data_IF_640238851804
#
_entry.id   IF_640238851804
#
_cell.length_a   1.000
_cell.length_b   1.000
_cell.length_c   1.000
_cell.angle_alpha   90.00
_cell.angle_beta   90.00
_cell.angle_gamma   90.00
#
_symmetry.space_group_name_H-M   'P 1'
#
loop_
_entity.id
_entity.type
_entity.pdbx_description
1 polymer ?
#
# COMPACT_ATOMS: atom_id res chain seq x y z
N UNK A 1 9.20 13.17 2.90
CA UNK A 1 9.35 11.72 2.58
C UNK A 1 10.10 10.65 2.13
N UNK A 2 10.79 9.49 2.65
CA UNK A 2 11.33 8.22 1.48
C UNK A 2 10.85 8.20 0.43
N UNK A 3 11.41 7.02 -0.04
CA UNK A 3 10.59 6.51 -1.31
C UNK A 3 9.30 6.17 -0.78
N UNK A 4 8.67 6.91 -1.73
CA UNK A 4 7.19 6.24 -1.53
C UNK A 4 7.30 5.21 -3.01
N UNK A 5 5.78 4.48 -2.17
CA UNK A 5 5.47 3.43 -3.61
C UNK A 5 4.08 2.80 -3.05
N UNK A 6 3.60 2.03 -3.95
CA UNK A 6 2.33 1.72 -3.91
C UNK A 6 2.33 -0.27 -4.34
N UNK A 7 2.41 -0.81 -3.36
CA UNK A 7 2.48 -2.34 -3.07
C UNK A 7 1.99 -3.19 -5.05
N UNK A 8 1.40 -2.57 -5.35
CA UNK A 8 0.93 -3.07 -6.66
C UNK A 8 1.11 -2.31 -7.97
N UNK A 9 1.07 -3.32 -9.34
CA UNK A 9 0.43 -1.95 -10.55
C UNK A 9 -0.78 -2.94 -10.66
N UNK A 10 -0.99 -2.58 -12.12
CA UNK A 10 -1.65 -3.18 -13.20
C UNK A 10 -1.68 -4.47 -13.41
N UNK A 11 -0.50 -5.03 -13.50
CA UNK A 11 0.06 -6.40 -13.49
C UNK A 11 0.08 -7.13 -12.39
N UNK A 12 0.72 -6.72 -11.63
CA UNK A 12 1.36 -7.40 -10.16
C UNK A 12 -0.27 -7.49 -9.25
N UNK A 13 -0.81 -6.86 -9.13
CA UNK A 13 -2.76 -7.13 -8.51
C UNK A 13 -3.34 -8.21 -8.87
N UNK A 14 -3.25 -8.51 -10.10
CA UNK A 14 -4.04 -10.22 -10.79
C UNK A 14 -3.23 -11.23 -10.55
N UNK A 15 -1.82 -10.61 -10.58
CA UNK A 15 -1.00 -11.84 -10.75
C UNK A 15 -0.62 -12.20 -8.90
N UNK A 16 -0.99 -11.07 -8.03
CA UNK A 16 -1.12 -11.50 -6.68
C UNK A 16 -2.25 -12.52 -6.57
N UNK A 17 -3.56 -12.36 -7.00
CA UNK A 17 -4.45 -13.48 -6.28
C UNK A 17 -4.09 -15.09 -7.02
N UNK A 18 -3.09 -15.27 -8.33
CA UNK A 18 -3.09 -15.91 -8.93
C UNK A 18 -1.56 -16.70 -7.94
N UNK A 19 -0.97 -16.28 -7.39
CA UNK A 19 0.23 -17.00 -6.56
C UNK A 19 -0.40 -17.07 -5.55
N UNK A 20 -1.54 -16.91 -5.04
CA UNK A 20 -1.98 -17.04 -3.26
C UNK A 20 -3.15 -18.07 -3.06
N UNK A 21 -3.85 -18.09 -4.48
CA UNK A 21 -4.60 -19.18 -4.41
C UNK A 21 -4.39 -20.61 -4.91
N UNK A 22 -4.63 -21.78 -4.41
CA UNK A 22 -3.94 -22.86 -5.03
C UNK A 22 -4.24 -23.55 -6.06
N UNK A 23 -5.71 -23.41 -6.36
CA UNK A 23 -6.63 -23.87 -6.98
C UNK A 23 -6.54 -22.93 -8.43
N UNK A 24 -6.23 -23.16 -9.54
CA UNK A 24 -5.86 -22.17 -10.81
C UNK A 24 -6.69 -21.82 -11.56
N UNK A 25 -8.31 -22.60 -11.74
CA UNK A 25 -9.12 -22.61 -12.21
C UNK A 25 -9.97 -21.59 -10.99
N UNK A 26 -10.21 -21.49 -9.77
CA UNK A 26 -10.81 -20.29 -8.83
C UNK A 26 -9.77 -19.35 -9.26
N UNK A 27 -8.58 -19.09 -9.03
CA UNK A 27 -7.72 -18.07 -8.69
C UNK A 27 -7.84 -17.18 -9.94
N UNK A 28 -8.08 -17.61 -11.49
CA UNK A 28 -8.28 -17.20 -12.93
C UNK A 28 -9.98 -16.37 -12.08
N UNK A 29 -10.85 -17.24 -12.05
CA UNK A 29 -12.34 -16.73 -11.39
C UNK A 29 -12.29 -15.26 -10.69
N UNK A 30 -11.45 -16.14 -10.18
CA UNK A 30 -11.60 -14.20 -8.39
C UNK A 30 -10.57 -13.03 -9.51
N UNK A 31 -9.46 -13.81 -10.22
CA UNK A 31 -8.47 -12.20 -10.63
C UNK A 31 -9.64 -11.40 -12.22
N UNK A 32 -10.39 -12.23 -12.35
CA UNK A 32 -11.55 -11.76 -13.40
C UNK A 32 -12.50 -11.10 -13.26
N UNK A 33 -12.92 -11.48 -11.93
CA UNK A 33 -13.50 -11.10 -10.86
C UNK A 33 -13.40 -9.65 -10.21
N UNK A 34 -14.39 -9.07 -9.62
CA UNK A 34 -13.90 -8.02 -8.76
C UNK A 34 -13.74 -7.93 -7.37
N UNK A 35 -12.27 -7.82 -6.87
CA UNK A 35 -11.29 -7.87 -5.93
C UNK A 35 -10.01 -6.68 -5.84
N UNK A 36 -10.38 -6.58 -4.34
CA UNK A 36 -9.23 -5.18 -4.15
C UNK A 36 -7.86 -6.07 -2.78
N UNK A 37 -6.72 -5.34 -2.65
CA UNK A 37 -6.09 -6.05 -1.73
C UNK A 37 -6.28 -5.04 -1.05
N UNK A 38 -5.89 -5.43 0.10
CA UNK A 38 -5.97 -3.99 1.24
C UNK A 38 -4.89 -4.31 2.00
N UNK A 39 -3.79 -3.54 2.71
CA UNK A 39 -2.91 -3.71 3.72
C UNK A 39 -3.91 -2.91 4.99
N UNK A 40 -3.93 -4.13 6.21
CA UNK A 40 -4.09 -3.66 7.79
C UNK A 40 -3.00 -3.32 8.47
N UNK A 41 -2.22 -2.07 8.24
CA UNK A 41 -1.23 -1.87 8.87
C UNK A 41 -1.43 -0.92 10.15
N UNK A 42 -0.61 -1.26 11.31
CA UNK A 42 -0.88 -0.85 13.02
C UNK A 42 0.40 -1.01 13.23
N UNK A 43 1.06 -0.15 13.82
CA UNK A 43 2.01 -0.12 15.13
C UNK A 43 2.06 -1.13 16.02
N UNK A 44 3.22 -1.97 16.61
CA UNK A 44 3.21 -3.00 17.17
C UNK A 44 3.49 -2.39 18.86
N UNK A 45 3.92 -1.16 18.98
CA UNK A 45 3.98 -0.27 20.49
C UNK A 45 3.51 1.07 19.95
N UNK A 46 3.30 1.25 20.78
CA UNK A 46 2.14 3.00 20.70
C UNK A 46 3.02 3.83 21.83
N UNK A 47 2.69 5.18 21.77
CA UNK A 47 2.66 5.69 20.91
C UNK A 47 3.66 6.03 19.61
N UNK A 48 3.90 5.76 18.21
CA UNK A 48 4.03 5.31 17.02
C UNK A 48 4.53 7.35 16.79
N UNK A 49 5.99 7.68 17.25
CA UNK A 49 6.67 8.56 16.99
C UNK A 49 7.49 8.67 15.86
N UNK A 50 8.34 7.98 16.12
CA UNK A 50 10.00 7.84 14.74
C UNK A 50 9.58 7.14 13.14
N UNK A 51 9.11 7.84 12.59
CA UNK A 51 9.25 7.08 10.67
C UNK A 51 7.60 6.86 10.88
N UNK A 52 6.50 8.07 11.17
CA UNK A 52 5.10 7.56 11.02
C UNK A 52 5.02 6.95 9.29
N UNK A 53 3.90 6.33 9.52
CA UNK A 53 3.67 5.95 8.10
C UNK A 53 2.18 7.52 7.34
N UNK A 54 2.83 7.81 6.56
CA UNK A 54 1.81 8.51 5.50
C UNK A 54 1.29 7.59 4.26
N UNK A 55 0.21 8.37 3.96
CA UNK A 55 -0.54 7.64 2.75
C UNK A 55 -0.78 8.83 1.73
N UNK A 56 -0.38 8.84 0.59
CA UNK A 56 -1.45 10.18 -0.67
C UNK A 56 -2.46 9.72 -0.71
N UNK A 57 -3.81 10.64 -0.68
CA UNK A 57 -4.95 11.27 -1.47
C UNK A 57 -4.82 10.53 -2.80
N UNK A 58 -5.40 9.45 -3.44
CA UNK A 58 -5.16 8.73 -4.75
C UNK A 58 -5.72 9.82 -5.50
N UNK A 59 -7.09 10.87 -5.36
CA UNK A 59 -6.74 12.32 -6.38
C UNK A 59 -6.15 12.93 -5.98
N UNK A 60 -5.00 13.07 -5.70
CA UNK A 60 -4.16 14.26 -5.88
C UNK A 60 -3.02 13.39 -6.43
N UNK A 61 -3.05 12.07 -6.73
CA UNK A 61 -1.64 11.37 -7.66
C UNK A 61 -2.38 11.27 -9.18
N UNK A 62 -1.52 11.51 -9.74
CA UNK A 62 -1.49 11.32 -11.52
C UNK A 62 -1.02 9.75 -11.82
N UNK A 63 -1.82 9.40 -12.91
CA UNK A 63 -1.78 8.27 -13.14
C UNK A 63 -0.07 8.04 -14.01
N UNK A 64 0.32 9.34 -14.71
CA UNK A 64 1.49 9.53 -14.79
C UNK A 64 3.01 9.48 -13.79
N UNK A 65 2.54 9.68 -12.49
CA UNK A 65 3.30 9.41 -11.37
C UNK A 65 3.56 8.60 -10.62
N UNK A 66 2.99 7.59 -10.88
CA UNK A 66 3.12 5.87 -10.83
C UNK A 66 3.92 5.08 -11.97
N UNK A 67 5.28 5.24 -11.78
CA UNK A 67 6.33 4.43 -12.37
C UNK A 67 6.61 2.72 -11.61
N UNK A 68 6.43 1.81 -12.75
CA UNK A 68 6.50 0.84 -12.72
C UNK A 68 8.19 0.36 -12.50
N UNK A 69 8.07 -0.31 -11.48
CA UNK A 69 9.61 -1.03 -10.81
C UNK A 69 9.59 -2.39 -10.79
N UNK A 70 10.61 -3.21 -11.04
CA UNK A 70 10.43 -4.25 -10.68
C UNK A 70 11.79 -5.02 -9.21
N UNK A 71 10.53 -5.75 -8.88
CA UNK A 71 11.43 -5.95 -7.45
C UNK A 71 12.28 -7.46 -7.56
N UNK A 72 13.16 -7.62 -8.35
CA UNK A 72 13.87 -8.49 -7.98
C UNK A 72 14.32 -9.44 -7.50
N UNK A 73 13.79 -10.92 -7.00
CA UNK A 73 14.33 -12.02 -5.66
C UNK A 73 14.86 -13.12 -6.42
N UNK A 74 15.50 -13.68 -5.52
CA UNK A 74 16.16 -14.82 -6.33
C UNK A 74 14.94 -15.45 -7.03
N UNK A 75 14.21 -16.08 -6.57
CA UNK A 75 13.11 -16.90 -6.77
C UNK A 75 11.36 -16.28 -7.43
N UNK A 76 11.73 -15.24 -7.52
CA UNK A 76 10.68 -14.46 -8.46
C UNK A 76 11.01 -12.75 -8.56
N UNK A 77 10.50 -12.04 -9.91
CA UNK A 77 10.07 -10.98 -10.21
C UNK A 77 8.87 -10.44 -9.45
N UNK A 78 8.83 -9.40 -8.95
CA UNK A 78 7.43 -8.78 -8.70
C UNK A 78 7.67 -7.35 -9.21
N UNK A 79 6.53 -6.88 -9.68
CA UNK A 79 6.43 -5.03 -9.58
C UNK A 79 5.56 -4.33 -8.38
N UNK A 80 6.28 -3.50 -8.62
CA UNK A 80 5.59 -1.98 -7.68
C UNK A 80 5.41 -0.83 -8.10
N UNK A 81 4.39 -0.04 -8.14
CA UNK A 81 4.46 1.29 -8.29
C UNK A 81 5.55 2.22 -7.52
N UNK A 82 6.67 2.58 -7.66
CA UNK A 82 6.94 3.94 -6.85
C UNK A 82 6.68 5.11 -7.87
N UNK A 83 6.75 6.14 -6.75
CA UNK A 83 5.70 7.20 -6.79
C UNK A 83 6.78 8.18 -7.26
N UNK A 84 6.92 8.73 -8.35
CA UNK A 84 7.86 9.78 -8.94
C UNK A 84 7.80 11.64 -8.12
N UNK A 85 8.38 12.67 -8.11
CA UNK A 85 8.10 13.86 -7.40
C UNK A 85 6.65 14.18 -8.10
N UNK A 86 5.36 14.67 -7.71
CA UNK A 86 4.44 15.92 -7.22
C UNK A 86 3.99 16.57 -6.59
N UNK A 87 3.97 18.01 -7.30
CA UNK A 87 3.35 18.73 -6.59
C UNK A 87 2.50 19.19 -6.00
N UNK A 88 1.46 18.13 -6.19
CA UNK A 88 -0.28 18.12 -6.10
C UNK A 88 -0.09 17.26 -5.05
N UNK A 89 0.34 16.42 -4.42
CA UNK A 89 0.80 14.86 -3.57
C UNK A 89 -0.10 15.21 -1.93
N UNK A 90 -1.60 14.98 -1.96
CA UNK A 90 -1.50 15.05 -0.60
C UNK A 90 -1.55 13.82 0.08
N UNK A 91 -0.71 14.76 1.41
CA UNK A 91 -0.03 13.55 2.44
C UNK A 91 -1.00 13.78 3.26
N UNK A 92 -1.11 12.49 4.26
CA UNK A 92 -2.25 12.11 5.28
C UNK A 92 -1.50 10.75 6.59
N UNK A 93 -1.25 11.77 7.82
CA UNK A 93 -0.63 10.19 8.88
C UNK A 93 -1.39 10.69 9.55
N UNK A 94 -1.40 9.73 11.15
CA UNK A 94 -2.29 9.69 12.20
C UNK A 94 -0.89 10.07 13.08
N UNK A 95 -0.68 11.37 13.95
CA UNK A 95 0.36 11.53 14.60
C UNK A 95 -0.25 10.85 16.08
N UNK A 96 1.18 10.06 16.35
CA UNK A 96 1.31 9.34 17.79
C UNK A 96 0.44 8.13 17.67
N UNK A 97 -0.27 7.75 16.01
CA UNK A 97 -0.59 6.13 16.56
C UNK A 97 -0.35 5.29 17.51
N UNK A 98 -1.49 5.30 18.04
CA UNK A 98 -1.34 4.03 19.11
C UNK A 98 -2.09 2.52 18.95
N UNK A 99 -1.49 1.53 19.60
CA UNK A 99 -1.10 0.26 19.14
C UNK A 99 -2.29 -0.24 18.90
N UNK A 100 -3.70 0.42 19.22
CA UNK A 100 -5.02 -0.07 19.20
C UNK A 100 -5.62 0.43 17.63
N UNK A 101 -4.86 1.46 17.39
CA UNK A 101 -5.62 1.70 15.90
C UNK A 101 -4.49 1.08 14.82
N UNK A 102 -5.34 0.76 13.67
CA UNK A 102 -5.06 0.59 12.37
C UNK A 102 -5.50 1.60 11.26
N UNK A 103 -4.49 1.42 9.92
CA UNK A 103 -4.84 1.92 9.10
C UNK A 103 -4.90 0.75 7.81
N UNK A 104 -5.87 1.40 7.21
CA UNK A 104 -6.60 0.37 6.05
C UNK A 104 -5.88 1.26 4.51
N UNK A 105 -5.10 0.51 4.20
CA UNK A 105 -4.49 0.90 2.88
C UNK A 105 -4.83 0.20 1.87
N UNK A 106 -5.50 0.50 0.93
CA UNK A 106 -6.33 0.39 -0.72
C UNK A 106 -4.88 0.48 -1.59
N UNK A 107 -3.85 -0.90 -1.50
CA UNK A 107 -3.22 -1.23 -2.22
C UNK A 107 -3.01 -1.25 -3.59
N UNK A 108 -4.97 -1.71 -3.93
CA UNK A 108 -5.19 -2.26 -5.30
C UNK A 108 -6.81 -2.56 -5.40
N UNK A 109 -7.29 -1.92 -6.35
CA UNK A 109 -8.84 -2.22 -6.88
C UNK A 109 -9.18 -2.16 -7.90
N UNK A 110 -9.21 -3.45 -8.15
CA UNK A 110 -9.68 -4.04 -9.58
C UNK A 110 -10.60 -3.23 -10.94
N UNK A 111 -11.60 -2.53 -10.13
CA UNK A 111 -12.51 -1.77 -10.54
C UNK A 111 -12.36 -0.61 -10.71
N UNK A 112 -12.57 -0.29 -11.97
CA UNK A 112 -11.96 1.20 -12.69
C UNK A 112 -13.23 2.28 -12.53
N UNK A 113 -14.10 1.83 -11.84
CA UNK A 113 -14.93 3.46 -12.28
C UNK A 113 -14.89 4.64 -11.30
N UNK A 114 -13.55 5.46 -11.26
CA UNK A 114 -12.93 6.15 -10.73
C UNK A 114 -13.06 5.90 -8.83
N UNK A 115 -13.31 4.95 -8.40
CA UNK A 115 -12.49 4.88 -6.70
C UNK A 115 -11.10 4.79 -6.96
N UNK A 116 -10.43 5.58 -5.65
CA UNK A 116 -9.45 5.15 -5.42
C UNK A 116 -8.90 3.52 -5.77
N UNK A 117 -7.47 3.65 -6.28
CA UNK A 117 -7.15 1.60 -6.56
C UNK A 117 -5.73 1.79 -6.52
N UNK A 118 -5.21 2.76 -6.20
CA UNK A 118 -3.56 2.19 -5.93
C UNK A 118 -3.52 3.61 -4.66
N UNK A 119 -3.22 3.43 -3.96
CA UNK A 119 -2.77 4.96 -2.63
C UNK A 119 -0.95 4.11 -2.05
N UNK A 120 -0.62 5.26 -2.70
CA UNK A 120 0.93 5.66 -2.48
C UNK A 120 1.14 6.00 -0.94
N UNK A 121 1.76 5.17 -0.50
CA UNK A 121 2.29 5.41 1.31
C UNK A 121 4.08 5.30 1.07
N UNK A 122 4.49 6.02 2.74
CA UNK A 122 6.11 6.04 2.83
C UNK A 122 5.78 6.32 4.09
N UNK A 123 7.08 5.90 4.73
CA UNK A 123 7.56 6.64 5.71
C UNK A 123 8.32 7.62 6.16
N UNK A 124 8.28 8.85 6.56
CA UNK A 124 8.67 10.05 6.87
C UNK A 124 9.29 10.54 8.17
N UNK A 125 9.88 11.51 7.84
CA UNK A 125 10.68 11.81 9.01
C UNK A 125 10.20 13.20 9.52
N UNK A 126 9.61 13.03 10.82
CA UNK A 126 8.54 13.41 11.56
C UNK A 126 9.96 14.96 12.29
N UNK A 127 9.69 15.88 12.15
CA UNK A 127 10.92 17.01 12.59
C UNK A 127 10.24 17.61 14.22
N UNK A 128 8.64 16.93 14.35
CA UNK A 128 8.89 17.30 15.57
C UNK A 128 8.79 16.01 16.70
N UNK A 129 9.41 15.31 16.00
CA UNK A 129 9.66 13.67 16.92
C UNK A 129 10.86 14.22 17.74
N UNK A 130 10.99 13.83 18.98
CA UNK A 130 11.87 13.53 20.53
C UNK A 130 13.51 13.03 19.90
N UNK A 131 14.40 13.47 20.27
CA UNK A 131 15.42 12.85 19.54
C UNK A 131 15.36 11.44 20.50
N UNK A 132 15.13 11.50 21.60
CA UNK A 132 15.00 9.85 22.28
C UNK A 132 13.58 8.98 21.55
N UNK A 133 13.03 9.16 20.58
CA UNK A 133 12.21 8.49 20.33
C UNK A 133 12.22 7.02 19.92
N UNK A 134 12.05 6.09 20.53
CA UNK A 134 12.11 4.30 19.70
C UNK A 134 12.29 4.20 18.80
N UNK A 135 12.91 3.17 17.87
CA UNK A 135 12.75 2.61 16.66
C UNK A 135 11.36 2.89 16.33
N UNK A 136 10.40 2.92 14.94
CA UNK A 136 9.46 2.11 14.83
C UNK A 136 9.50 0.58 14.74
N UNK A 137 8.41 -0.42 15.50
CA UNK A 137 8.16 -1.36 15.43
C UNK A 137 6.60 -1.38 14.86
N UNK A 138 6.77 -1.75 13.65
CA UNK A 138 5.15 -1.79 12.80
C UNK A 138 4.31 -3.41 12.29
N UNK A 139 3.21 -3.91 12.37
CA UNK A 139 2.80 -4.93 11.41
C UNK A 139 1.85 -4.65 10.59
N UNK A 140 2.08 -5.23 9.11
CA UNK A 140 1.24 -5.39 7.74
C UNK A 140 0.58 -6.37 7.64
N UNK A 141 -0.71 -6.89 7.38
CA UNK A 141 -1.14 -7.87 7.14
C UNK A 141 -1.98 -7.55 5.60
N UNK A 142 -1.93 -8.10 4.62
CA UNK A 142 -2.70 -7.88 2.96
C UNK A 142 -3.63 -9.10 3.26
N UNK A 143 -4.43 -8.48 2.97
CA UNK A 143 -6.09 -8.99 2.60
C UNK A 143 -6.36 -8.93 1.39
N UNK A 144 -6.73 -9.96 0.52
CA UNK A 144 -7.24 -10.17 -0.71
C UNK A 144 -9.09 -10.06 -0.31
N UNK A 145 -9.93 -8.93 -1.23
CA UNK A 145 -11.02 -9.03 -0.42
C UNK A 145 -11.99 -8.94 -1.76
N UNK A 146 -12.42 -10.31 -1.91
CA UNK A 146 -13.49 -10.36 -3.32
C UNK A 146 -14.56 -9.97 -2.66
N UNK A 147 -15.69 -9.92 -3.93
CA UNK A 147 -16.87 -8.55 -4.18
C UNK A 147 -18.17 -9.58 -5.56
N UNK A 148 -18.76 -10.28 -4.39
CA UNK A 148 -19.98 -10.98 -5.47
C UNK A 148 -20.57 -9.42 -6.19
N UNK A 149 -20.40 -9.63 -7.45
CA UNK A 149 -20.87 -8.49 -8.26
C UNK A 149 -22.56 -9.00 -9.09
#
# INVERSE_FOLDING_TARGET
VRQAHNDYTEISGPQRVRDLVDDPAEAERLAEGRFAVINVWRPIRGPLLRAPLAVADARSVAEGDLQAADLVYPDRVGEIYELAYGSQHGWYYVPAMTADEALLIKSYDSARDGRARFTPHSAFDDPTMPEDAPPRESIEVRVLAFFEE
#
